data_IF_873079767124
#
_entry.id   IF_873079767124
#
_cell.length_a   1.000
_cell.length_b   1.000
_cell.length_c   1.000
_cell.angle_alpha   90.00
_cell.angle_beta   90.00
_cell.angle_gamma   90.00
#
_symmetry.space_group_name_H-M   'P 1'
#
loop_
_entity.id
_entity.type
_entity.pdbx_description
1 polymer ?
#
# COMPACT_ATOMS: atom_id res chain seq x y z
N UNK A 1 -13.16 57.89 13.87
CA UNK A 1 -12.93 57.87 12.50
C UNK A 1 -14.08 56.64 11.65
N UNK A 2 -15.21 56.98 11.08
CA UNK A 2 -15.73 55.87 10.47
C UNK A 2 -15.21 55.29 9.14
N UNK A 3 -15.08 54.13 8.86
CA UNK A 3 -14.98 53.35 7.88
C UNK A 3 -15.96 51.85 6.93
N UNK A 4 -16.92 52.40 6.66
CA UNK A 4 -17.87 51.36 6.31
C UNK A 4 -17.61 50.79 4.89
N UNK A 5 -17.29 49.35 4.87
CA UNK A 5 -17.31 49.12 3.74
C UNK A 5 -17.91 47.42 2.95
N UNK A 6 -18.85 47.84 2.49
CA UNK A 6 -20.11 47.23 1.85
C UNK A 6 -19.74 45.77 1.32
N UNK A 7 -20.68 45.21 1.68
CA UNK A 7 -21.22 43.73 0.69
C UNK A 7 -21.47 43.71 -0.05
N UNK A 8 -20.89 43.10 -1.65
CA UNK A 8 -21.41 42.80 -2.28
C UNK A 8 -21.91 40.95 -2.87
N UNK A 9 -22.98 40.83 -3.47
CA UNK A 9 -23.69 39.76 -3.07
C UNK A 9 -23.52 39.54 -4.79
N UNK A 10 -22.86 38.47 -5.38
CA UNK A 10 -23.50 38.01 -7.11
C UNK A 10 -24.13 36.93 -6.79
N UNK A 11 -25.31 36.94 -7.70
CA UNK A 11 -26.13 35.88 -8.20
C UNK A 11 -25.49 35.38 -9.39
N UNK A 12 -25.26 34.07 -9.46
CA UNK A 12 -25.42 33.06 -10.92
C UNK A 12 -26.41 32.79 -11.01
N UNK A 13 -26.93 32.93 -12.54
CA UNK A 13 -27.97 32.04 -13.05
C UNK A 13 -27.40 31.07 -13.70
N UNK A 14 -28.21 30.39 -13.88
CA UNK A 14 -27.97 28.74 -14.25
C UNK A 14 -28.47 28.65 -15.76
N UNK A 15 -27.86 28.79 -16.55
CA UNK A 15 -28.51 28.50 -18.02
C UNK A 15 -28.58 26.74 -18.38
N UNK A 16 -30.21 26.22 -18.51
CA UNK A 16 -30.38 25.02 -19.30
C UNK A 16 -30.21 24.75 -20.64
N UNK A 17 -29.36 24.28 -21.52
CA UNK A 17 -29.37 23.86 -22.78
C UNK A 17 -30.07 22.48 -22.87
N UNK A 18 -30.98 22.50 -23.61
CA UNK A 18 -31.78 21.89 -24.26
C UNK A 18 -31.52 21.08 -25.21
N UNK A 19 -31.17 19.57 -25.64
CA UNK A 19 -30.75 18.73 -26.76
C UNK A 19 -31.53 18.87 -26.97
N UNK A 20 -30.98 18.76 -28.92
CA UNK A 20 -31.89 18.35 -29.93
C UNK A 20 -31.51 17.13 -31.04
N UNK A 21 -32.75 16.29 -30.61
CA UNK A 21 -32.39 14.91 -31.25
C UNK A 21 -32.64 15.26 -33.20
N UNK A 22 -31.69 14.73 -33.62
CA UNK A 22 -31.82 14.52 -35.42
C UNK A 22 -31.70 13.24 -35.59
N UNK A 23 -33.09 12.78 -35.75
CA UNK A 23 -33.06 12.24 -36.84
C UNK A 23 -33.06 12.29 -38.28
N UNK A 24 -31.85 11.49 -38.93
CA UNK A 24 -31.59 11.53 -40.44
C UNK A 24 -31.87 10.16 -41.10
N UNK A 25 -33.05 10.39 -41.32
CA UNK A 25 -32.93 9.07 -42.62
C UNK A 25 -32.44 9.51 -43.80
N UNK A 26 -31.84 8.23 -44.57
CA UNK A 26 -31.32 8.59 -45.26
C UNK A 26 -31.54 7.10 -46.39
N UNK A 27 -32.47 6.74 -47.23
CA UNK A 27 -32.61 5.98 -48.08
C UNK A 27 -31.84 5.53 -48.99
N UNK A 28 -30.94 5.25 -49.70
CA UNK A 28 -30.76 4.60 -50.82
C UNK A 28 -30.30 3.59 -51.23
N UNK A 29 -31.22 3.10 -52.20
CA UNK A 29 -32.03 1.89 -52.29
C UNK A 29 -30.54 1.17 -53.59
N UNK A 30 -29.81 0.21 -53.35
CA UNK A 30 -28.76 -0.55 -53.99
C UNK A 30 -29.18 -1.57 -54.27
N UNK A 31 -29.55 -2.67 -54.82
CA UNK A 31 -30.17 -4.03 -55.34
C UNK A 31 -29.11 -4.68 -55.08
N UNK A 32 -27.78 -5.54 -54.44
CA UNK A 32 -26.90 -6.18 -54.50
C UNK A 32 -27.23 -7.50 -53.53
N UNK A 33 -27.41 -8.67 -53.75
CA UNK A 33 -27.66 -9.98 -53.34
C UNK A 33 -26.51 -9.99 -52.70
N UNK A 34 -26.34 -10.41 -51.67
CA UNK A 34 -24.88 -10.57 -50.97
C UNK A 34 -25.70 -12.56 -50.92
N UNK A 35 -24.73 -13.76 -50.98
CA UNK A 35 -25.15 -14.67 -50.90
C UNK A 35 -25.46 -14.84 -49.35
N UNK A 36 -26.40 -15.94 -48.95
CA UNK A 36 -27.16 -16.15 -47.88
C UNK A 36 -25.28 -16.99 -47.33
N UNK A 37 -24.96 -17.08 -46.01
CA UNK A 37 -23.82 -18.27 -45.77
C UNK A 37 -25.19 -19.27 -45.16
N UNK A 38 -24.75 -20.39 -46.09
CA UNK A 38 -25.16 -21.74 -45.53
C UNK A 38 -24.73 -22.37 -43.78
N UNK A 39 -25.90 -22.75 -43.01
CA UNK A 39 -25.89 -23.03 -41.83
C UNK A 39 -25.22 -24.04 -42.23
N UNK A 40 -23.80 -24.45 -41.83
CA UNK A 40 -22.76 -25.77 -41.34
C UNK A 40 -23.89 -25.90 -40.03
N UNK A 41 -24.58 -27.46 -39.84
CA UNK A 41 -24.91 -28.30 -38.47
C UNK A 41 -23.66 -27.81 -37.32
N UNK A 42 -24.40 -27.25 -36.00
CA UNK A 42 -24.07 -26.99 -35.02
C UNK A 42 -23.21 -28.70 -34.72
N UNK A 43 -22.34 -28.79 -34.55
CA UNK A 43 -21.28 -29.65 -33.40
C UNK A 43 -21.50 -29.32 -31.96
N UNK A 44 -22.22 -30.35 -31.31
CA UNK A 44 -22.53 -30.62 -30.10
C UNK A 44 -21.45 -29.59 -29.35
N UNK A 45 -20.82 -28.45 -29.03
CA UNK A 45 -20.01 -27.90 -28.09
C UNK A 45 -20.55 -27.74 -26.71
N UNK A 46 -20.43 -28.02 -25.82
CA UNK A 46 -21.26 -28.08 -24.37
C UNK A 46 -20.16 -26.34 -24.12
N UNK A 47 -20.68 -25.48 -24.25
CA UNK A 47 -19.38 -24.34 -24.02
C UNK A 47 -18.91 -24.78 -22.04
N UNK A 48 -17.84 -24.41 -21.71
CA UNK A 48 -17.23 -24.82 -20.41
C UNK A 48 -18.38 -24.06 -19.55
N UNK A 49 -18.84 -24.27 -18.41
CA UNK A 49 -19.95 -23.31 -17.14
C UNK A 49 -18.35 -22.38 -16.48
N UNK A 50 -18.36 -21.31 -16.73
CA UNK A 50 -17.93 -21.06 -16.14
C UNK A 50 -17.93 -21.15 -14.61
N UNK A 51 -16.63 -22.00 -14.03
CA UNK A 51 -16.07 -22.62 -12.75
C UNK A 51 -16.18 -21.35 -11.92
N UNK A 52 -16.69 -21.59 -11.04
CA UNK A 52 -16.70 -20.44 -9.78
C UNK A 52 -15.15 -20.19 -9.48
N UNK A 53 -14.95 -18.84 -8.86
CA UNK A 53 -13.31 -19.10 -8.51
C UNK A 53 -13.52 -19.49 -7.32
N UNK A 54 -12.56 -20.49 -7.03
CA UNK A 54 -12.38 -21.29 -5.47
C UNK A 54 -12.57 -20.02 -4.41
N UNK A 55 -13.69 -20.25 -3.80
CA UNK A 55 -13.14 -19.48 -2.51
C UNK A 55 -12.63 -20.60 -1.33
N UNK A 56 -11.63 -20.13 -1.08
CA UNK A 56 -10.63 -20.55 0.07
C UNK A 56 -11.31 -21.16 1.06
N UNK A 57 -11.10 -21.99 0.99
CA UNK A 57 -12.15 -22.71 2.50
C UNK A 57 -11.55 -22.53 3.46
N UNK A 58 -12.37 -22.97 4.81
CA UNK A 58 -11.69 -22.15 6.12
C UNK A 58 -10.06 -22.23 6.22
N UNK A 59 -10.02 -23.57 6.07
CA UNK A 59 -8.80 -24.73 6.15
C UNK A 59 -7.49 -24.21 5.34
N UNK A 60 -7.65 -23.16 4.13
CA UNK A 60 -6.76 -22.52 3.30
C UNK A 60 -6.49 -21.40 4.71
N UNK A 61 -7.47 -20.69 4.73
CA UNK A 61 -7.69 -19.27 5.89
C UNK A 61 -6.93 -19.54 6.89
N UNK A 62 -6.53 -21.09 7.61
CA UNK A 62 -5.77 -21.44 8.70
C UNK A 62 -4.61 -21.90 8.09
N UNK A 63 -4.04 -22.14 6.74
CA UNK A 63 -2.64 -22.61 6.39
C UNK A 63 -1.82 -21.27 6.33
N UNK A 64 -2.61 -20.23 6.00
CA UNK A 64 -2.32 -18.61 6.18
C UNK A 64 -1.68 -18.35 7.71
N UNK A 65 -1.78 -18.82 9.19
CA UNK A 65 -1.59 -18.16 9.82
C UNK A 65 0.45 -18.54 9.91
N UNK A 66 1.20 -17.86 9.89
CA UNK A 66 2.20 -18.06 9.49
C UNK A 66 3.37 -18.31 10.73
N UNK A 67 2.63 -18.06 12.12
CA UNK A 67 2.94 -18.20 13.34
C UNK A 67 2.10 -18.56 14.10
N UNK A 68 2.50 -19.69 15.15
CA UNK A 68 1.32 -20.04 16.31
C UNK A 68 1.02 -18.36 17.21
N UNK A 69 -0.08 -18.79 17.98
CA UNK A 69 -1.11 -17.44 18.48
C UNK A 69 0.25 -17.37 19.71
N UNK A 70 0.31 -16.63 19.99
CA UNK A 70 1.12 -16.13 21.18
C UNK A 70 2.48 -15.96 20.88
N UNK A 71 3.35 -16.04 19.93
CA UNK A 71 4.73 -16.28 19.16
C UNK A 71 4.97 -14.76 19.21
N UNK A 72 5.97 -14.53 20.14
CA UNK A 72 6.94 -13.21 20.22
C UNK A 72 7.47 -12.70 18.68
N UNK A 73 7.16 -13.09 17.89
CA UNK A 73 7.61 -12.60 16.83
C UNK A 73 9.01 -11.17 16.10
N UNK A 74 8.97 -10.28 17.44
CA UNK A 74 9.97 -9.26 17.32
C UNK A 74 9.63 -8.79 18.71
N UNK A 75 10.88 -7.94 19.06
CA UNK A 75 10.92 -7.31 20.66
C UNK A 75 12.18 -6.58 20.51
N UNK A 76 11.93 -5.48 20.96
CA UNK A 76 12.94 -4.55 21.26
C UNK A 76 12.96 -3.19 22.21
N UNK A 77 14.13 -2.28 22.28
CA UNK A 77 13.54 -1.22 23.03
C UNK A 77 14.11 0.16 22.02
N UNK A 78 12.68 0.78 22.15
CA UNK A 78 12.88 2.26 21.52
C UNK A 78 13.62 3.16 22.65
N UNK A 79 14.88 3.86 22.24
CA UNK A 79 15.23 4.58 23.68
C UNK A 79 16.07 5.66 22.67
N UNK A 80 15.71 6.89 23.29
CA UNK A 80 16.56 8.46 23.25
C UNK A 80 17.88 7.90 23.06
N UNK A 81 18.71 9.24 22.11
CA UNK A 81 20.06 9.06 22.10
C UNK A 81 20.47 9.44 23.57
N UNK A 82 19.88 10.40 24.20
CA UNK A 82 19.84 10.57 26.18
C UNK A 82 20.11 9.55 27.22
N UNK A 83 18.96 8.54 26.58
CA UNK A 83 18.47 7.56 27.34
C UNK A 83 17.25 8.29 28.13
N UNK A 84 17.06 9.52 27.91
CA UNK A 84 15.20 9.60 29.01
C UNK A 84 14.28 8.92 28.39
N UNK A 85 14.13 9.37 27.02
CA UNK A 85 12.55 8.41 26.45
C UNK A 85 13.23 6.79 26.18
N UNK A 86 12.35 6.13 26.78
CA UNK A 86 12.18 4.74 26.31
C UNK A 86 11.22 3.73 26.45
N UNK A 87 10.88 2.91 25.63
CA UNK A 87 9.77 1.88 25.66
C UNK A 87 10.25 0.82 25.70
N UNK A 88 9.92 -0.73 26.07
CA UNK A 88 10.23 -1.45 25.43
C UNK A 88 9.11 -2.45 24.61
N UNK A 89 9.04 -2.52 23.74
CA UNK A 89 7.89 -3.12 22.60
C UNK A 89 8.18 -4.50 22.50
N UNK A 90 7.39 -5.33 22.33
CA UNK A 90 6.84 -7.00 21.78
C UNK A 90 6.11 -7.22 21.27
N UNK A 91 6.07 -7.73 20.27
CA UNK A 91 5.32 -8.29 18.92
C UNK A 91 4.81 -9.47 19.01
N UNK A 92 3.51 -9.82 19.01
CA UNK A 92 2.98 -11.31 19.56
C UNK A 92 1.93 -11.69 18.35
N UNK A 93 2.01 -12.72 17.89
CA UNK A 93 0.87 -13.42 17.19
C UNK A 93 -0.53 -13.34 17.73
N UNK A 94 -1.93 -13.08 17.08
CA UNK A 94 -2.51 -13.43 17.45
C UNK A 94 -3.50 -14.71 16.60
N UNK A 95 -4.58 -15.40 17.43
CA UNK A 95 -5.26 -16.11 16.51
C UNK A 95 -6.15 -15.84 15.41
N UNK A 96 -6.38 -14.40 15.14
CA UNK A 96 -6.73 -14.24 13.61
C UNK A 96 -5.44 -14.24 12.85
N UNK A 97 -4.58 -14.66 13.09
CA UNK A 97 -2.96 -14.64 12.28
C UNK A 97 -2.60 -12.91 12.12
N UNK A 98 -2.94 -12.40 12.76
CA UNK A 98 -2.42 -10.44 12.92
C UNK A 98 -1.59 -10.28 14.14
N UNK A 99 -1.09 -9.62 14.40
CA UNK A 99 0.04 -9.37 15.22
C UNK A 99 -0.80 -8.31 16.06
N UNK A 100 -0.02 -7.96 17.69
CA UNK A 100 -0.42 -6.91 18.31
C UNK A 100 0.78 -6.10 18.90
N UNK A 101 1.25 -5.27 19.21
CA UNK A 101 2.59 -4.79 20.33
C UNK A 101 2.35 -4.60 21.54
N UNK A 102 2.84 -5.33 22.18
CA UNK A 102 2.60 -5.03 23.84
C UNK A 102 3.92 -4.05 24.07
N UNK A 103 3.04 -3.15 24.72
CA UNK A 103 4.13 -2.06 25.74
C UNK A 103 4.50 -2.02 27.05
N UNK A 104 5.82 -1.63 27.40
CA UNK A 104 5.79 -1.53 28.66
C UNK A 104 7.31 -0.80 29.36
N UNK A 105 7.40 -0.94 30.57
CA UNK A 105 8.54 0.05 30.47
C UNK A 105 9.08 1.71 30.12
N UNK A 106 7.82 2.04 29.82
CA UNK A 106 7.66 3.51 28.92
C UNK A 106 7.97 4.91 30.35
N UNK A 107 9.29 5.40 30.29
CA UNK A 107 9.72 6.43 30.65
C UNK A 107 10.33 7.32 29.86
N UNK A 108 9.77 8.53 29.92
CA UNK A 108 10.35 10.07 29.45
C UNK A 108 10.33 11.79 30.37
N UNK A 109 11.59 11.85 30.14
CA UNK A 109 11.23 13.44 30.80
C UNK A 109 10.46 14.74 29.94
N UNK A 110 9.96 13.85 28.61
CA UNK A 110 9.31 15.34 27.72
C UNK A 110 8.03 15.37 28.37
N UNK A 111 7.41 16.71 28.35
CA UNK A 111 6.00 16.70 28.81
C UNK A 111 4.87 16.50 28.04
N UNK A 112 5.82 17.08 26.32
CA UNK A 112 4.67 16.76 25.49
C UNK A 112 4.10 16.05 24.72
N UNK A 113 3.14 15.62 24.09
CA UNK A 113 2.35 14.20 23.88
C UNK A 113 3.21 13.79 22.60
N UNK A 114 3.20 12.10 22.92
CA UNK A 114 4.28 11.32 22.62
C UNK A 114 3.29 10.58 21.00
N UNK A 115 3.81 10.26 20.16
CA UNK A 115 3.03 9.09 19.46
C UNK A 115 4.38 8.02 18.82
N UNK A 116 3.67 6.98 19.02
CA UNK A 116 4.29 5.92 18.84
C UNK A 116 4.15 5.07 17.33
N UNK A 117 4.67 4.79 16.54
CA UNK A 117 4.66 4.29 15.28
C UNK A 117 5.51 3.58 14.81
N UNK A 118 4.82 2.77 14.16
CA UNK A 118 5.88 1.54 13.14
C UNK A 118 5.78 1.78 11.61
N UNK A 119 7.37 1.50 11.39
CA UNK A 119 7.58 2.50 10.10
C UNK A 119 8.96 1.71 9.32
N UNK A 120 8.69 1.82 8.33
CA UNK A 120 9.61 0.69 7.29
C UNK A 120 10.82 1.42 7.31
N UNK A 121 10.84 2.46 7.22
CA UNK A 121 12.01 3.53 7.99
C UNK A 121 11.75 4.82 8.96
N UNK A 122 13.08 4.39 9.96
CA UNK A 122 12.76 5.44 11.12
C UNK A 122 13.13 6.93 10.48
N UNK A 123 13.65 7.04 9.30
CA UNK A 123 14.12 8.67 8.95
C UNK A 123 12.93 9.00 8.06
N UNK A 124 12.82 10.10 8.08
CA UNK A 124 11.76 10.77 6.94
C UNK A 124 11.99 10.84 5.98
N UNK A 125 11.43 10.04 4.97
CA UNK A 125 11.86 10.08 3.49
C UNK A 125 10.71 10.87 2.87
N UNK A 126 11.01 10.73 1.57
CA UNK A 126 9.95 11.85 0.55
C UNK A 126 8.78 10.57 0.72
N UNK A 127 7.44 10.89 0.88
CA UNK A 127 6.22 10.04 0.40
C UNK A 127 5.88 9.01 0.94
N UNK A 128 5.89 8.11 -0.01
CA UNK A 128 5.52 6.73 0.37
C UNK A 128 6.05 6.07 1.10
N UNK A 129 7.36 6.31 0.98
CA UNK A 129 8.45 5.18 2.29
C UNK A 129 7.87 5.42 3.44
N UNK A 130 6.85 6.20 4.26
CA UNK A 130 6.69 6.82 5.62
C UNK A 130 5.44 6.01 6.32
N UNK A 131 4.85 4.87 5.73
CA UNK A 131 3.75 4.64 6.49
C UNK A 131 4.12 4.01 7.35
N UNK A 132 2.90 4.55 8.33
CA UNK A 132 3.08 4.48 9.70
C UNK A 132 1.94 3.83 10.12
N UNK A 133 2.38 2.65 10.71
CA UNK A 133 1.00 1.19 11.72
C UNK A 133 1.07 1.11 12.45
N UNK A 134 -0.08 1.01 13.51
CA UNK A 134 -0.14 0.52 14.82
C UNK A 134 0.47 2.24 15.31
N UNK A 135 -0.30 3.50 15.04
CA UNK A 135 0.30 4.30 15.53
C UNK A 135 -0.67 4.79 17.08
N UNK A 136 -0.41 5.21 18.25
CA UNK A 136 -0.95 5.50 18.90
C UNK A 136 -0.30 6.60 20.27
N UNK A 137 -1.35 7.89 20.29
CA UNK A 137 -0.97 9.33 20.96
C UNK A 137 -1.39 8.96 22.38
N UNK A 138 -0.22 9.65 23.20
CA UNK A 138 -0.25 9.80 24.53
C UNK A 138 0.51 11.13 24.62
N UNK A 139 -0.63 11.40 26.27
CA UNK A 139 0.27 12.96 26.95
C UNK A 139 0.90 12.57 28.12
N UNK A 140 2.24 12.73 28.48
CA UNK A 140 2.54 12.58 29.67
C UNK A 140 2.09 13.70 30.65
N UNK A 141 1.66 13.30 32.10
CA UNK A 141 2.31 11.79 32.49
C UNK A 141 1.33 11.03 32.78
N UNK A 142 0.03 10.85 31.87
CA UNK A 142 -0.30 9.51 31.43
C UNK A 142 0.51 8.04 31.30
N UNK A 143 -0.05 7.33 31.65
CA UNK A 143 0.78 6.11 30.76
C UNK A 143 0.64 5.62 29.74
N UNK A 144 1.82 5.26 29.29
CA UNK A 144 1.48 4.35 27.63
C UNK A 144 0.15 3.40 27.50
N UNK A 145 -0.54 3.57 26.56
CA UNK A 145 -0.97 2.27 26.21
C UNK A 145 -0.01 0.98 26.53
N UNK A 146 -1.00 -0.03 26.62
CA UNK A 146 -0.49 -1.01 27.21
C UNK A 146 0.13 -2.19 26.01
N UNK A 147 -0.67 -2.15 25.09
CA UNK A 147 -1.08 -2.37 23.63
C UNK A 147 -1.28 -1.59 22.02
N UNK A 148 -1.06 -1.87 21.21
CA UNK A 148 -0.86 -1.27 19.73
C UNK A 148 -1.51 -2.26 18.59
N UNK A 149 -2.38 -2.27 18.41
CA UNK A 149 -2.78 -3.31 17.37
C UNK A 149 -2.19 -3.17 15.63
N UNK A 150 -1.01 -3.85 15.28
CA UNK A 150 -0.61 -3.88 14.23
C UNK A 150 -1.67 -4.22 12.98
N UNK A 151 -3.17 -4.44 12.80
CA UNK A 151 -4.14 -4.89 12.05
C UNK A 151 -4.12 -4.47 10.74
N UNK A 152 -3.88 -3.22 10.51
CA UNK A 152 -3.17 -2.68 8.88
C UNK A 152 -1.97 -3.27 8.63
N UNK A 153 -1.28 -3.70 9.44
CA UNK A 153 0.04 -4.60 8.21
C UNK A 153 0.00 -5.79 8.22
N UNK A 154 -1.69 -6.36 8.19
CA UNK A 154 -1.90 -7.68 7.40
C UNK A 154 -0.89 -9.05 8.58
N UNK A 155 -1.01 -9.78 8.05
CA UNK A 155 -0.70 -10.62 8.45
C UNK A 155 1.11 -11.14 8.11
N UNK A 156 1.36 -10.02 7.36
CA UNK A 156 3.11 -10.15 7.16
C UNK A 156 3.38 -8.64 8.13
N UNK A 157 3.74 -8.61 8.65
CA UNK A 157 3.84 -7.07 9.51
C UNK A 157 5.48 -6.68 9.48
N UNK A 158 6.42 -7.83 9.11
CA UNK A 158 8.11 -7.85 9.13
C UNK A 158 8.36 -6.81 7.93
N UNK A 159 7.76 -5.81 6.89
CA UNK A 159 8.56 -4.63 6.41
C UNK A 159 8.59 -3.88 7.61
N UNK A 160 7.93 -3.99 8.22
CA UNK A 160 8.13 -2.85 9.49
C UNK A 160 9.51 -2.87 10.19
N UNK A 161 10.59 -1.98 10.14
CA UNK A 161 11.85 -1.89 10.42
C UNK A 161 11.96 -1.27 11.77
N UNK A 162 11.34 -0.43 11.74
CA UNK A 162 11.60 0.78 13.19
C UNK A 162 10.37 0.73 13.83
N UNK A 163 10.20 0.72 15.18
CA UNK A 163 9.48 1.28 15.80
C UNK A 163 10.11 2.83 16.80
N UNK A 164 9.35 3.92 16.82
CA UNK A 164 9.62 5.01 16.89
C UNK A 164 8.76 5.72 17.91
N UNK A 165 9.21 6.69 18.52
CA UNK A 165 8.24 7.37 19.36
C UNK A 165 8.82 9.32 18.79
N UNK A 166 7.91 9.75 18.67
CA UNK A 166 7.80 10.95 17.84
C UNK A 166 7.11 11.82 18.92
N UNK A 167 7.24 13.46 18.42
CA UNK A 167 6.73 14.17 19.23
C UNK A 167 4.99 14.78 18.47
N UNK A 168 4.05 14.01 19.52
CA UNK A 168 2.87 14.60 18.67
C UNK A 168 2.66 15.87 18.02
N UNK A 169 1.94 16.00 16.59
CA UNK A 169 1.63 17.28 15.59
C UNK A 169 1.03 18.23 16.71
N UNK A 170 1.32 19.27 17.08
CA UNK A 170 0.69 20.28 17.33
C UNK A 170 -1.34 20.51 17.05
N UNK A 171 -2.08 20.24 17.78
CA UNK A 171 -3.88 20.13 17.26
C UNK A 171 -3.90 22.01 17.04
N UNK A 172 -4.09 22.18 15.60
CA UNK A 172 -4.96 23.35 15.20
C UNK A 172 -3.32 24.44 14.39
N UNK A 173 -1.94 23.18 14.11
CA UNK A 173 -1.47 23.90 12.76
C UNK A 173 -1.88 23.89 11.59
N UNK A 174 -1.57 24.50 10.79
CA UNK A 174 -1.36 24.47 9.41
C UNK A 174 -1.27 23.21 9.04
N UNK A 175 -2.35 22.72 7.89
CA UNK A 175 -2.33 21.41 7.45
C UNK A 175 -1.54 20.91 6.12
N UNK A 176 -0.42 22.66 6.03
CA UNK A 176 0.71 21.71 5.60
C UNK A 176 1.95 21.69 6.12
N UNK A 177 1.70 22.07 7.36
CA UNK A 177 3.18 21.32 8.13
C UNK A 177 3.03 19.67 8.10
N UNK A 178 3.56 19.12 7.37
CA UNK A 178 4.10 17.81 7.42
C UNK A 178 3.69 17.28 8.67
N UNK A 179 2.87 16.32 9.60
CA UNK A 179 2.30 16.48 10.57
C UNK A 179 3.76 15.95 11.71
N UNK A 180 4.98 15.58 10.77
CA UNK A 180 5.87 14.14 10.81
C UNK A 180 7.57 14.62 10.95
N UNK A 181 7.68 15.98 10.46
CA UNK A 181 8.81 15.89 10.76
C UNK A 181 9.17 16.67 12.59
N UNK A 182 8.25 16.48 13.48
CA UNK A 182 8.21 16.07 14.46
C UNK A 182 9.53 15.46 15.25
N UNK A 183 10.38 15.68 15.81
CA UNK A 183 11.62 15.17 16.39
C UNK A 183 11.47 14.19 16.59
N UNK A 184 11.89 13.03 16.02
CA UNK A 184 12.15 11.52 16.69
C UNK A 184 13.17 11.32 17.78
N UNK A 185 12.69 10.94 18.82
CA UNK A 185 12.56 11.13 20.22
C UNK A 185 13.84 9.82 20.46
N UNK A 186 12.61 8.61 20.26
CA UNK A 186 13.30 7.38 20.67
C UNK A 186 13.41 6.27 19.40
N UNK A 187 13.95 5.47 19.15
CA UNK A 187 14.14 4.44 17.66
C UNK A 187 14.60 3.15 18.19
N UNK A 188 13.62 2.21 18.13
CA UNK A 188 13.99 0.64 18.33
C UNK A 188 14.23 -0.31 16.73
N UNK A 189 14.84 -0.88 16.41
CA UNK A 189 15.03 -1.57 15.31
C UNK A 189 13.99 -2.69 15.36
N UNK A 190 13.34 -3.29 14.58
CA UNK A 190 12.86 -4.36 15.11
C UNK A 190 13.24 -5.60 13.90
N UNK A 191 14.01 -6.84 14.46
CA UNK A 191 14.38 -8.02 13.80
C UNK A 191 13.01 -8.95 13.96
N UNK A 192 13.00 -9.79 13.13
CA UNK A 192 11.28 -10.20 12.82
C UNK A 192 11.88 -11.44 12.79
N UNK A 193 11.31 -12.54 13.75
CA UNK A 193 10.86 -13.94 13.45
C UNK A 193 10.15 -14.37 12.56
N UNK A 194 9.70 -14.09 11.63
CA UNK A 194 8.73 -14.27 10.59
C UNK A 194 9.21 -15.33 10.01
N UNK A 195 8.93 -16.21 9.55
CA UNK A 195 9.37 -17.32 8.27
C UNK A 195 9.12 -16.30 7.17
N UNK A 196 10.05 -16.44 6.40
CA UNK A 196 10.36 -15.82 5.20
C UNK A 196 9.24 -16.74 4.10
N UNK A 197 8.29 -16.23 3.31
CA UNK A 197 7.04 -17.21 2.94
C UNK A 197 7.81 -17.59 1.18
N UNK A 198 8.54 -16.93 0.67
CA UNK A 198 9.27 -17.15 -0.56
C UNK A 198 10.70 -16.64 -0.91
N UNK A 199 11.64 -18.20 -0.06
CA UNK A 199 13.14 -17.99 -0.19
C UNK A 199 13.87 -17.91 -1.26
N UNK A 200 13.12 -18.55 -2.20
CA UNK A 200 13.79 -18.82 -3.21
C UNK A 200 13.24 -17.44 -4.56
N UNK A 201 12.80 -16.56 -4.16
CA UNK A 201 12.21 -15.08 -4.76
C UNK A 201 13.19 -14.56 -5.63
N UNK A 202 13.03 -14.85 -7.08
CA UNK A 202 14.34 -14.17 -8.07
C UNK A 202 13.65 -13.33 -8.93
N UNK A 203 13.44 -12.32 -9.19
CA UNK A 203 13.10 -11.27 -9.87
C UNK A 203 14.00 -10.91 -11.34
N UNK A 204 13.65 -11.04 -12.36
CA UNK A 204 14.02 -10.77 -13.57
C UNK A 204 13.41 -9.92 -14.53
N UNK A 205 13.97 -9.21 -15.40
CA UNK A 205 13.35 -8.12 -16.29
C UNK A 205 13.03 -8.77 -17.27
N UNK A 206 11.93 -8.98 -17.86
CA UNK A 206 10.97 -9.34 -19.01
C UNK A 206 11.19 -8.00 -20.11
N UNK A 207 10.34 -7.81 -21.03
CA UNK A 207 10.24 -6.68 -22.00
C UNK A 207 9.07 -6.61 -21.85
N UNK A 208 8.87 -4.80 -21.66
CA UNK A 208 7.48 -4.16 -21.70
C UNK A 208 6.45 -4.86 -22.67
N UNK A 209 5.44 -4.90 -22.09
CA UNK A 209 4.26 -4.91 -22.83
C UNK A 209 3.02 -4.15 -22.59
N UNK A 210 1.99 -3.92 -23.00
CA UNK A 210 0.53 -3.78 -23.00
C UNK A 210 0.36 -4.22 -21.22
N UNK A 211 0.05 -3.37 -20.31
CA UNK A 211 0.06 -3.56 -18.68
C UNK A 211 0.93 -3.63 -17.84
N UNK A 212 2.08 -3.29 -18.94
CA UNK A 212 3.65 -3.60 -17.58
C UNK A 212 4.74 -2.66 -18.75
N UNK A 213 4.28 -1.30 -18.76
CA UNK A 213 5.23 -0.34 -19.84
C UNK A 213 5.57 0.92 -18.77
N UNK A 214 5.76 0.65 -17.22
CA UNK A 214 6.33 1.00 -16.55
C UNK A 214 8.20 0.92 -16.94
N UNK A 215 8.73 1.83 -16.16
CA UNK A 215 10.54 2.14 -15.87
C UNK A 215 10.98 1.16 -14.77
N UNK A 216 12.11 0.28 -14.99
CA UNK A 216 12.80 0.08 -14.27
C UNK A 216 14.73 0.90 -13.95
N UNK A 217 14.20 0.59 -12.84
CA UNK A 217 15.54 1.43 -12.02
C UNK A 217 16.25 0.23 -11.31
N UNK A 218 17.32 0.60 -11.42
CA UNK A 218 18.36 -0.30 -10.67
C UNK A 218 19.10 -0.09 -9.28
N UNK A 219 19.95 -0.20 -8.45
CA UNK A 219 20.23 0.25 -6.57
C UNK A 219 20.84 1.26 -6.86
N UNK A 220 21.37 2.20 -7.75
CA UNK A 220 21.68 2.74 -7.86
C UNK A 220 20.85 4.40 -8.53
N UNK A 221 19.20 3.96 -8.59
CA UNK A 221 18.30 5.11 -8.78
C UNK A 221 18.46 4.79 -10.48
N UNK A 222 19.11 4.55 -10.99
CA UNK A 222 19.53 5.08 -12.82
C UNK A 222 18.57 3.97 -13.78
N UNK A 223 18.09 4.44 -14.80
CA UNK A 223 17.22 3.60 -15.69
C UNK A 223 18.20 2.10 -15.87
N UNK A 224 17.18 1.11 -16.09
CA UNK A 224 17.70 -0.20 -15.88
C UNK A 224 18.05 -0.50 -17.68
N UNK A 225 19.32 -0.43 -17.62
CA UNK A 225 19.92 -0.91 -19.05
C UNK A 225 20.27 -2.21 -19.10
N UNK A 226 19.62 -3.27 -18.47
CA UNK A 226 19.95 -4.92 -18.61
C UNK A 226 20.88 -5.56 -17.51
N UNK A 227 22.04 -4.15 -16.89
CA UNK A 227 22.94 -4.81 -16.63
C UNK A 227 22.87 -4.37 -14.32
N UNK A 228 23.74 -5.26 -13.56
CA UNK A 228 22.97 -4.70 -12.20
C UNK A 228 21.58 -5.49 -11.96
N UNK A 229 21.60 -4.99 -10.48
CA UNK A 229 19.85 -5.29 -10.26
C UNK A 229 19.11 -4.85 -10.24
N UNK A 230 17.67 -5.18 -10.86
CA UNK A 230 16.51 -4.37 -10.66
C UNK A 230 16.30 -4.29 -9.15
N UNK A 231 15.86 -2.75 -8.99
CA UNK A 231 15.54 -2.28 -7.77
C UNK A 231 14.40 -2.01 -7.45
N UNK A 232 13.82 -0.93 -8.26
CA UNK A 232 12.41 -0.34 -8.04
C UNK A 232 11.72 -0.17 -9.88
N UNK A 233 10.17 -0.52 -9.77
CA UNK A 233 9.51 -0.15 -11.18
C UNK A 233 8.69 1.20 -10.83
N UNK A 234 9.13 2.06 -11.21
CA UNK A 234 8.01 2.96 -11.54
C UNK A 234 6.53 2.52 -12.27
N UNK A 235 5.40 2.42 -11.97
CA UNK A 235 3.67 1.94 -12.48
C UNK A 235 3.80 3.41 -13.60
N UNK A 236 3.46 2.77 -15.07
CA UNK A 236 2.84 3.91 -15.83
C UNK A 236 1.58 3.65 -15.78
N UNK A 237 0.47 4.37 -16.47
CA UNK A 237 -1.03 4.19 -16.88
C UNK A 237 -1.24 3.14 -17.49
N UNK A 238 -2.22 2.61 -17.07
CA UNK A 238 -2.57 1.20 -17.58
C UNK A 238 -1.83 -0.14 -16.88
N UNK A 239 -1.07 0.01 -15.71
CA UNK A 239 -0.40 -1.15 -15.50
C UNK A 239 -1.24 -1.92 -14.62
N UNK A 240 -1.34 -3.50 -14.59
CA UNK A 240 -1.99 -4.22 -14.17
C UNK A 240 -1.23 -5.49 -13.50
N UNK A 241 -1.66 -5.85 -12.37
CA UNK A 241 -0.71 -6.32 -11.21
C UNK A 241 -0.19 -7.99 -11.71
N UNK A 242 -0.96 -8.35 -12.59
CA UNK A 242 -0.97 -9.54 -13.26
C UNK A 242 0.24 -9.80 -14.31
N UNK A 243 0.36 -8.23 -15.26
CA UNK A 243 0.69 -8.45 -16.36
C UNK A 243 2.82 -7.68 -15.77
N UNK A 244 2.74 -7.01 -15.03
CA UNK A 244 3.73 -6.77 -14.27
C UNK A 244 4.48 -7.64 -13.56
N UNK A 245 3.90 -8.48 -12.63
CA UNK A 245 4.61 -9.82 -11.81
C UNK A 245 4.81 -10.65 -12.96
N UNK A 246 4.24 -10.86 -14.12
CA UNK A 246 4.97 -12.05 -15.50
C UNK A 246 5.80 -10.90 -16.02
N UNK A 247 5.93 -9.87 -15.77
CA UNK A 247 7.00 -8.95 -16.69
C UNK A 247 8.19 -9.40 -15.71
N UNK A 248 8.28 -9.38 -14.65
CA UNK A 248 9.40 -9.94 -14.06
C UNK A 248 9.46 -11.28 -13.36
N UNK A 249 9.01 -12.06 -13.82
CA UNK A 249 9.37 -13.48 -14.09
C UNK A 249 8.81 -13.84 -12.64
N UNK A 250 7.60 -13.26 -11.61
CA UNK A 250 7.19 -13.45 -10.40
C UNK A 250 5.84 -13.79 -10.04
N UNK A 251 5.14 -14.29 -8.97
CA UNK A 251 3.83 -14.36 -8.91
C UNK A 251 2.94 -12.85 -8.36
N UNK A 252 1.77 -12.66 -8.55
CA UNK A 252 1.28 -12.07 -7.62
C UNK A 252 1.32 -11.99 -6.26
N UNK A 253 1.25 -12.91 -5.44
CA UNK A 253 1.65 -13.12 -4.06
C UNK A 253 2.92 -12.80 -3.79
N UNK A 254 4.19 -12.77 -4.86
CA UNK A 254 5.58 -12.41 -4.63
C UNK A 254 5.33 -11.10 -4.57
N UNK A 255 5.17 -10.38 -5.82
CA UNK A 255 4.64 -8.79 -5.99
C UNK A 255 4.16 -8.35 -5.04
N UNK A 256 2.65 -8.61 -4.34
CA UNK A 256 2.41 -8.68 -3.19
C UNK A 256 3.48 -8.19 -1.60
N UNK A 257 3.91 -9.55 -1.51
CA UNK A 257 4.85 -9.60 -0.71
C UNK A 257 5.77 -8.45 -0.95
N UNK A 258 6.69 -8.24 -1.89
CA UNK A 258 7.34 -7.16 -2.18
C UNK A 258 6.94 -5.74 -2.34
N UNK A 259 5.91 -5.36 -1.79
CA UNK A 259 5.14 -4.60 -1.90
C UNK A 259 3.93 -4.17 -0.97
N UNK A 260 3.99 -4.42 0.37
CA UNK A 260 2.76 -4.76 1.40
C UNK A 260 1.64 -3.49 1.07
N UNK A 261 2.13 -2.06 0.42
CA UNK A 261 1.26 -1.15 0.93
C UNK A 261 0.69 -1.06 -0.74
N UNK A 262 0.90 -1.88 -1.60
CA UNK A 262 0.27 -1.28 -2.74
C UNK A 262 -0.91 -1.53 -3.05
N UNK A 263 -1.48 -0.72 -3.92
CA UNK A 263 -2.54 -0.58 -3.72
C UNK A 263 -3.17 -0.49 -5.51
N UNK A 264 -4.76 -1.49 -5.32
CA UNK A 264 -4.72 -2.15 -6.57
C UNK A 264 -6.35 -1.54 -7.13
N UNK A 265 -6.56 -1.56 -7.74
CA UNK A 265 -7.93 -0.92 -8.36
C UNK A 265 -8.79 -2.29 -8.90
N UNK A 266 -10.08 -1.66 -8.90
CA UNK A 266 -11.34 -3.23 -8.52
C UNK A 266 -10.65 -4.20 -9.87
N UNK A 267 -10.39 -3.42 -10.97
CA UNK A 267 -10.00 -4.02 -12.37
C UNK A 267 -8.39 -4.60 -12.45
N UNK A 268 -7.88 -4.47 -11.30
CA UNK A 268 -6.52 -5.33 -11.54
C UNK A 268 -5.09 -4.29 -11.82
N UNK A 269 -5.73 -3.18 -11.91
CA UNK A 269 -5.04 -1.79 -12.64
C UNK A 269 -3.90 -1.18 -10.85
N UNK A 270 -2.71 -1.27 -11.15
CA UNK A 270 -1.80 -0.90 -10.16
C UNK A 270 -2.08 1.14 -10.15
N UNK A 271 -2.12 2.49 -8.90
CA UNK A 271 -1.92 3.62 -9.12
C UNK A 271 -0.86 3.71 -10.11
N UNK A 272 -0.68 4.62 -10.73
CA UNK A 272 -0.25 5.49 -11.69
C UNK A 272 1.16 6.48 -10.66
N UNK A 273 2.22 6.48 -11.08
CA UNK A 273 3.36 6.85 -10.07
C UNK A 273 3.92 6.18 -8.99
N UNK A 274 3.11 4.94 -9.07
CA UNK A 274 3.28 3.87 -7.71
C UNK A 274 5.15 3.51 -8.02
N UNK A 275 5.60 3.76 -6.99
CA UNK A 275 6.92 2.70 -7.37
C UNK A 275 7.21 1.61 -6.47
N UNK A 276 7.07 0.35 -7.02
CA UNK A 276 7.14 -0.86 -6.10
C UNK A 276 8.85 -1.49 -6.06
N UNK A 277 8.69 -2.00 -5.42
CA UNK A 277 10.45 -2.66 -4.70
C UNK A 277 10.27 -4.09 -5.60
N UNK A 278 11.18 -4.10 -6.33
CA UNK A 278 11.83 -5.41 -7.04
C UNK A 278 12.96 -6.23 -5.94
N UNK A 279 13.41 -5.56 -5.20
CA UNK A 279 14.38 -6.32 -4.50
C UNK A 279 14.09 -7.07 -3.04
N UNK A 280 14.08 -7.99 -3.14
CA UNK A 280 13.66 -9.00 -1.70
C UNK A 280 14.14 -8.57 -0.80
N UNK A 281 15.84 -7.80 -0.82
CA UNK A 281 16.64 -7.55 0.35
C UNK A 281 16.49 -5.96 0.94
N UNK A 282 15.42 -5.19 0.53
CA UNK A 282 15.23 -4.07 0.85
C UNK A 282 14.00 -3.87 1.13
N UNK A 283 12.68 -5.39 1.15
CA UNK A 283 11.66 -5.42 1.49
C UNK A 283 11.47 -4.56 2.94
#
# INVERSE_FOLDING_TARGET
MRGAGRIAATAVVGTVVAGVLLTGCSAFGGDDSVPEPTRQASVDGSAPTPQPDPTLSAEQVQSEQVVPTGTVVAETDAVSKSGETSIHVRVVARDDGRFDAELSGFRTTNPQPLTLEFRRTAKYGDSWDNAAVGSTTWEPPAAAPTTVSLYSAGNRPDWLRDVVLVVAPKQGGDSDTRPSVGSVLAVGALDWKIPHPFPDIHVTVGKDRPGAYGYVFDEHGTHFDGHGTPSTYQVAHGDDQTTVAKRFGITIAELRWLNPTMQVQDNGWIYEDTTLNLDPATR
#
